data_IF_477745237624
#
_entry.id   IF_477745237624
#
_cell.length_a   1.000
_cell.length_b   1.000
_cell.length_c   1.000
_cell.angle_alpha   90.00
_cell.angle_beta   90.00
_cell.angle_gamma   90.00
#
_symmetry.space_group_name_H-M   'P 1'
#
loop_
_entity.id
_entity.type
_entity.pdbx_description
1 polymer ?
#
# COMPACT_ATOMS: atom_id res chain seq x y z
N UNK A 1 -48.13 15.34 35.74
CA UNK A 1 -47.49 14.01 34.97
C UNK A 1 -46.29 13.99 34.12
N UNK A 2 -45.43 15.39 34.28
CA UNK A 2 -44.54 15.70 33.04
C UNK A 2 -43.18 15.15 33.55
N UNK A 3 -42.98 14.55 34.65
CA UNK A 3 -41.50 14.40 35.00
C UNK A 3 -41.21 13.13 34.89
N UNK A 4 -41.99 11.83 34.95
CA UNK A 4 -41.93 10.82 34.60
C UNK A 4 -41.47 10.36 32.99
N UNK A 5 -41.92 11.38 32.33
CA UNK A 5 -41.95 11.54 30.95
C UNK A 5 -40.56 11.75 29.87
N UNK A 6 -40.00 12.43 31.17
CA UNK A 6 -38.64 13.24 30.47
C UNK A 6 -37.75 11.84 31.02
N UNK A 7 -37.97 10.99 32.25
CA UNK A 7 -36.57 10.51 32.64
C UNK A 7 -37.14 8.89 31.15
N UNK A 8 -38.10 8.67 30.68
CA UNK A 8 -38.17 7.57 29.83
C UNK A 8 -37.55 8.04 28.28
N UNK A 9 -37.43 9.17 27.78
CA UNK A 9 -36.65 9.52 27.15
C UNK A 9 -34.92 9.99 26.95
N UNK A 10 -34.62 10.29 27.91
CA UNK A 10 -33.27 9.96 28.70
C UNK A 10 -32.60 8.85 28.86
N UNK A 11 -33.35 7.20 28.84
CA UNK A 11 -33.11 6.22 28.48
C UNK A 11 -33.19 5.70 27.16
N UNK A 12 -33.68 6.57 26.35
CA UNK A 12 -33.81 5.79 24.96
C UNK A 12 -32.77 6.73 23.94
N UNK A 13 -31.87 7.19 24.52
CA UNK A 13 -30.67 7.55 24.21
C UNK A 13 -29.47 7.26 24.56
N UNK A 14 -29.05 5.54 25.08
CA UNK A 14 -28.27 4.30 25.14
C UNK A 14 -28.53 4.33 23.43
N UNK A 15 -27.38 4.51 23.00
CA UNK A 15 -27.07 4.34 21.50
C UNK A 15 -26.60 2.49 21.27
N UNK A 16 -27.93 2.76 20.51
CA UNK A 16 -27.34 0.81 20.03
C UNK A 16 -26.81 1.58 18.83
N UNK A 17 -25.72 1.78 19.13
CA UNK A 17 -24.52 1.71 17.88
C UNK A 17 -24.53 -0.30 17.55
N UNK A 18 -26.02 -0.35 17.06
CA UNK A 18 -25.47 -1.78 16.21
C UNK A 18 -24.75 -1.64 15.14
N UNK A 19 -23.35 -2.25 15.41
CA UNK A 19 -22.38 -2.77 14.84
C UNK A 19 -22.88 -3.05 13.72
N UNK A 20 -22.99 -3.01 12.60
CA UNK A 20 -23.52 -4.07 11.27
C UNK A 20 -22.53 -5.80 11.58
N UNK A 21 -23.47 -6.49 12.05
CA UNK A 21 -22.91 -7.83 12.33
C UNK A 21 -23.11 -8.31 10.90
N UNK A 22 -22.72 -8.21 10.30
CA UNK A 22 -22.70 -9.17 8.92
C UNK A 22 -21.31 -10.41 9.30
N UNK A 23 -21.87 -11.16 9.65
CA UNK A 23 -21.23 -12.51 10.51
C UNK A 23 -20.48 -12.33 12.00
N UNK A 24 -21.03 -13.19 12.59
CA UNK A 24 -20.69 -12.98 14.35
C UNK A 24 -19.70 -13.91 13.79
N UNK A 25 -18.31 -13.00 13.86
CA UNK A 25 -16.74 -13.91 14.09
C UNK A 25 -16.18 -13.79 15.28
N UNK A 26 -15.88 -15.09 16.20
CA UNK A 26 -14.85 -14.90 17.00
C UNK A 26 -13.69 -15.34 16.78
N UNK A 27 -12.71 -14.29 16.47
CA UNK A 27 -11.39 -14.85 16.61
C UNK A 27 -10.89 -15.88 17.49
N UNK A 28 -11.45 -16.10 18.31
CA UNK A 28 -10.79 -16.80 19.94
C UNK A 28 -11.13 -18.68 19.48
N UNK A 29 -12.15 -18.47 18.04
CA UNK A 29 -13.16 -20.14 17.87
C UNK A 29 -11.97 -20.37 16.73
N UNK A 30 -10.81 -19.66 16.16
CA UNK A 30 -10.08 -20.07 15.43
C UNK A 30 -8.90 -20.66 15.24
N UNK A 31 -8.97 -21.97 14.85
CA UNK A 31 -7.67 -22.69 14.64
C UNK A 31 -6.73 -22.69 13.66
N UNK A 32 -6.26 -22.12 13.21
CA UNK A 32 -5.42 -22.19 12.02
C UNK A 32 -3.89 -22.39 12.26
N UNK A 33 -3.75 -23.73 11.95
CA UNK A 33 -2.47 -23.96 12.34
C UNK A 33 -1.57 -23.22 11.04
N UNK A 34 0.13 -23.21 12.56
CA UNK A 34 1.37 -22.33 11.47
C UNK A 34 1.29 -23.38 10.04
N UNK A 35 1.25 -24.26 10.11
CA UNK A 35 1.55 -24.97 8.57
C UNK A 35 0.37 -24.76 7.43
N UNK A 36 -0.48 -24.35 7.67
CA UNK A 36 -2.13 -23.89 6.98
C UNK A 36 -1.66 -22.65 6.71
N UNK A 37 -1.57 -21.87 7.54
CA UNK A 37 -1.13 -20.35 7.52
C UNK A 37 0.48 -20.08 6.28
N UNK A 38 1.37 -21.28 6.72
CA UNK A 38 2.77 -20.78 6.09
C UNK A 38 2.58 -21.27 4.69
N UNK A 39 1.90 -22.38 4.23
CA UNK A 39 1.71 -23.55 3.07
C UNK A 39 0.53 -22.97 2.06
N UNK A 40 -0.46 -22.28 2.62
CA UNK A 40 -2.07 -21.99 1.83
C UNK A 40 -1.91 -20.85 2.08
N UNK A 41 -2.66 -20.35 3.04
CA UNK A 41 -2.69 -18.63 3.13
C UNK A 41 -1.93 -17.74 2.72
N UNK A 42 -0.42 -17.58 3.37
CA UNK A 42 0.42 -16.84 2.97
C UNK A 42 0.66 -16.80 0.99
N UNK A 43 1.00 -18.29 0.53
CA UNK A 43 1.07 -18.23 -1.13
C UNK A 43 0.07 -17.16 -1.60
N UNK A 44 -1.80 -17.82 -0.81
CA UNK A 44 -2.81 -17.28 -1.70
C UNK A 44 -2.52 -15.64 -1.58
N UNK A 45 -2.29 -14.96 -0.30
CA UNK A 45 -2.02 -13.84 -0.23
C UNK A 45 -1.16 -12.66 -1.08
N UNK A 46 0.12 -13.43 -0.88
CA UNK A 46 1.35 -13.12 -2.34
C UNK A 46 0.73 -12.68 -3.71
N UNK A 47 0.29 -13.64 -3.87
CA UNK A 47 -0.77 -13.88 -5.28
C UNK A 47 -1.54 -12.91 -5.53
N UNK A 48 -2.34 -12.93 -4.19
CA UNK A 48 -3.45 -11.73 -4.53
C UNK A 48 -3.28 -10.13 -4.93
N UNK A 49 -2.07 -9.85 -4.15
CA UNK A 49 -1.13 -8.81 -3.61
C UNK A 49 -0.71 -8.60 -5.21
N UNK A 50 0.27 -9.44 -5.87
CA UNK A 50 0.79 -9.76 -6.81
C UNK A 50 -0.57 -8.88 -8.53
N UNK A 51 -1.43 -9.83 -8.26
CA UNK A 51 -2.70 -9.77 -8.91
C UNK A 51 -3.08 -7.71 -8.91
N UNK A 52 -3.30 -7.53 -8.06
CA UNK A 52 -3.91 -6.65 -7.60
C UNK A 52 -2.53 -5.61 -8.10
N UNK A 53 -1.55 -5.31 -8.13
CA UNK A 53 -0.73 -4.96 -8.93
C UNK A 53 -0.49 -4.86 -10.32
N UNK A 54 -0.72 -6.15 -10.93
CA UNK A 54 -0.98 -6.19 -12.41
C UNK A 54 -2.33 -5.78 -12.82
N UNK A 55 -3.49 -5.63 -12.15
CA UNK A 55 -4.57 -5.08 -12.51
C UNK A 55 -4.32 -3.14 -12.61
N UNK A 56 -3.31 -2.99 -11.53
CA UNK A 56 -3.13 -1.31 -11.55
C UNK A 56 -2.44 -1.17 -12.80
N UNK A 57 -1.53 -2.13 -13.07
CA UNK A 57 -0.71 -1.71 -14.45
C UNK A 57 -1.36 -2.06 -15.84
N UNK A 58 -2.51 -2.52 -16.03
CA UNK A 58 -3.50 -2.49 -17.14
C UNK A 58 -4.42 -1.20 -17.04
N UNK A 59 -4.56 -0.53 -16.13
CA UNK A 59 -5.65 0.64 -16.39
C UNK A 59 -4.87 1.78 -16.61
N UNK A 60 -3.52 1.80 -16.50
CA UNK A 60 -2.73 3.12 -16.50
C UNK A 60 -1.63 2.55 -17.08
N UNK A 61 -1.26 3.38 -17.97
CA UNK A 61 0.53 2.96 -18.24
C UNK A 61 1.40 3.36 -17.71
N UNK A 62 1.16 4.21 -16.61
CA UNK A 62 2.09 4.99 -15.53
C UNK A 62 2.65 4.19 -14.34
N UNK A 63 1.24 3.26 -14.50
CA UNK A 63 1.39 2.26 -13.02
C UNK A 63 2.36 1.23 -12.89
N UNK A 64 3.00 1.04 -14.01
CA UNK A 64 4.11 0.15 -14.28
C UNK A 64 5.40 1.05 -13.42
N UNK A 65 5.55 2.20 -13.72
CA UNK A 65 6.86 2.87 -13.60
C UNK A 65 6.97 3.10 -12.11
N UNK A 66 5.43 3.42 -11.40
CA UNK A 66 4.93 3.60 -10.66
C UNK A 66 5.67 2.52 -9.19
N UNK A 67 4.68 1.28 -9.87
CA UNK A 67 5.07 0.32 -9.12
C UNK A 67 6.56 -0.40 -9.01
N UNK A 68 7.57 0.07 -10.01
CA UNK A 68 8.49 -0.24 -9.93
C UNK A 68 9.28 0.22 -9.00
N UNK A 69 9.47 1.77 -9.05
CA UNK A 69 9.74 2.61 -8.35
C UNK A 69 9.93 2.26 -6.55
N UNK A 70 8.20 1.78 -6.36
CA UNK A 70 7.78 1.55 -5.13
C UNK A 70 8.84 0.24 -4.67
N UNK A 71 9.07 -0.40 -5.40
CA UNK A 71 9.85 -1.63 -5.19
C UNK A 71 11.06 -1.52 -5.59
N UNK A 72 11.68 -0.68 -6.33
CA UNK A 72 13.17 -0.61 -6.43
C UNK A 72 13.38 0.50 -4.23
N UNK A 73 12.26 1.01 -4.13
CA UNK A 73 12.51 2.23 -2.83
C UNK A 73 12.35 1.55 -1.54
N UNK A 74 11.45 0.40 -1.51
CA UNK A 74 11.49 -0.90 -0.43
C UNK A 74 12.57 -1.67 -0.56
N UNK A 75 13.53 -1.93 -1.64
CA UNK A 75 14.92 -2.23 -1.59
C UNK A 75 15.70 -1.70 -0.77
N UNK A 76 15.63 -0.46 -1.50
CA UNK A 76 16.88 0.94 -0.70
C UNK A 76 16.58 0.88 0.68
N UNK A 77 15.16 0.97 1.17
CA UNK A 77 14.96 0.63 2.47
C UNK A 77 15.41 -0.50 3.18
N UNK A 78 15.42 -1.30 2.67
CA UNK A 78 15.39 -2.89 3.28
C UNK A 78 17.42 -2.61 3.60
N UNK A 79 18.04 -2.56 2.41
CA UNK A 79 19.67 -2.38 2.61
C UNK A 79 20.20 -1.14 3.17
N UNK A 80 18.92 -0.02 3.19
CA UNK A 80 19.41 1.24 4.45
C UNK A 80 19.03 0.49 5.96
N UNK A 81 17.94 -0.19 6.43
CA UNK A 81 18.00 -0.76 7.39
C UNK A 81 19.02 -1.56 7.82
N UNK A 82 19.50 -1.98 7.23
CA UNK A 82 20.75 -3.34 7.15
C UNK A 82 22.00 -2.86 7.57
N UNK A 83 22.56 -1.47 6.88
CA UNK A 83 23.46 -1.08 6.85
C UNK A 83 23.59 0.14 8.33
N UNK A 84 22.24 1.18 8.22
CA UNK A 84 22.52 2.62 9.18
C UNK A 84 23.13 1.93 10.34
N UNK A 85 22.78 0.84 11.38
CA UNK A 85 23.01 0.11 12.52
C UNK A 85 24.12 0.32 12.44
N UNK A 86 25.29 -0.68 11.49
CA UNK A 86 26.91 -0.55 11.45
C UNK A 86 27.79 0.20 11.05
N UNK A 87 27.07 1.61 10.36
CA UNK A 87 27.98 2.57 10.35
C UNK A 87 28.33 3.83 10.89
N UNK A 88 28.36 3.49 12.79
CA UNK A 88 29.03 4.15 13.41
C UNK A 88 30.06 3.93 13.50
N UNK A 89 31.00 3.33 13.25
CA UNK A 89 32.67 3.17 13.29
C UNK A 89 32.83 3.45 11.84
N UNK A 90 34.07 4.06 12.13
CA UNK A 90 34.75 5.07 11.11
C UNK A 90 35.07 4.13 9.62
N UNK A 91 34.80 2.57 9.47
CA UNK A 91 34.80 1.71 8.40
C UNK A 91 33.48 1.87 7.07
N UNK A 92 32.61 2.87 7.55
CA UNK A 92 31.51 2.84 6.29
C UNK A 92 32.20 2.86 4.88
N UNK A 93 32.84 3.02 4.84
CA UNK A 93 33.20 3.39 3.24
C UNK A 93 32.77 2.37 2.51
N UNK A 94 33.34 0.76 2.51
CA UNK A 94 33.51 0.11 1.88
C UNK A 94 31.91 0.00 1.38
N UNK A 95 31.20 -0.05 2.44
CA UNK A 95 29.40 -0.40 1.83
C UNK A 95 28.68 0.49 1.39
N UNK A 96 29.08 1.50 1.06
CA UNK A 96 28.05 2.53 0.26
C UNK A 96 27.83 2.51 -1.39
N UNK A 97 28.62 1.60 -2.11
CA UNK A 97 28.48 1.81 -3.14
C UNK A 97 27.10 1.36 -3.79
N UNK A 98 26.90 -0.03 -3.48
CA UNK A 98 25.16 -0.64 -3.93
C UNK A 98 24.23 0.22 -3.73
N UNK A 99 24.16 1.13 -2.22
CA UNK A 99 23.48 1.64 -1.60
C UNK A 99 22.91 3.03 -3.14
N UNK A 100 24.41 3.35 -3.14
CA UNK A 100 24.98 4.83 -3.73
C UNK A 100 23.94 4.35 -5.54
N UNK A 101 24.45 2.97 -5.85
CA UNK A 101 23.78 2.34 -7.44
C UNK A 101 22.68 2.14 -7.55
N UNK A 102 22.22 2.13 -6.22
CA UNK A 102 20.77 1.68 -6.35
C UNK A 102 19.96 2.90 -6.27
N UNK A 103 20.40 4.54 -5.30
CA UNK A 103 19.70 4.90 -5.24
C UNK A 103 19.95 5.97 -6.46
N UNK A 104 21.22 6.28 -7.15
CA UNK A 104 21.71 6.53 -9.02
C UNK A 104 19.80 5.90 -9.83
N UNK A 105 19.74 4.69 -9.46
CA UNK A 105 18.85 4.14 -10.47
C UNK A 105 17.89 4.82 -10.17
N UNK A 106 17.48 4.64 -8.91
CA UNK A 106 16.08 5.44 -8.70
C UNK A 106 16.04 6.24 -8.91
N UNK A 107 17.33 7.51 -8.81
CA UNK A 107 16.94 9.04 -9.37
C UNK A 107 16.49 9.12 -10.24
N UNK A 108 17.12 7.89 -11.85
CA UNK A 108 17.43 8.03 -12.96
C UNK A 108 15.59 7.84 -13.60
N UNK A 109 14.82 6.41 -12.88
CA UNK A 109 13.47 6.49 -12.67
C UNK A 109 12.24 7.57 -12.39
N UNK A 110 12.90 8.33 -11.19
CA UNK A 110 12.12 9.48 -10.87
C UNK A 110 12.18 10.35 -11.99
N UNK A 111 13.30 10.71 -12.61
CA UNK A 111 13.51 11.58 -13.48
C UNK A 111 12.83 11.21 -14.97
N UNK A 112 12.43 9.93 -15.57
CA UNK A 112 12.14 9.10 -16.58
C UNK A 112 10.61 9.54 -16.19
N UNK A 113 10.21 9.46 -14.55
CA UNK A 113 8.57 8.82 -14.44
C UNK A 113 8.11 10.50 -14.53
N UNK A 114 8.71 11.38 -14.12
CA UNK A 114 8.42 12.85 -14.26
C UNK A 114 8.66 13.54 -15.66
N UNK A 115 9.46 13.24 -16.34
CA UNK A 115 9.13 13.23 -18.25
C UNK A 115 8.12 12.79 -18.82
N UNK A 116 7.89 11.79 -18.19
CA UNK A 116 6.18 10.80 -19.12
C UNK A 116 5.20 11.61 -18.51
N UNK A 117 4.73 12.34 -16.90
CA UNK A 117 3.75 12.69 -16.91
C UNK A 117 4.00 13.96 -17.22
N UNK A 118 4.86 15.27 -17.67
CA UNK A 118 5.26 16.33 -18.60
C UNK A 118 4.45 15.64 -19.95
N UNK A 119 4.54 14.85 -20.60
CA UNK A 119 4.66 14.65 -21.82
C UNK A 119 2.71 14.00 -22.00
N UNK A 120 2.39 13.83 -20.79
CA UNK A 120 0.87 13.08 -20.88
C UNK A 120 -0.08 14.49 -20.45
N UNK A 121 0.10 15.62 -19.82
CA UNK A 121 -0.03 16.85 -19.61
C UNK A 121 -0.15 17.29 -20.79
N UNK A 122 0.57 17.52 -21.49
CA UNK A 122 0.25 18.10 -22.80
C UNK A 122 -0.60 17.13 -23.41
N UNK A 123 -1.54 16.13 -23.65
CA UNK A 123 -1.96 15.70 -24.18
C UNK A 123 -3.86 15.38 -23.40
N UNK A 124 -3.76 15.67 -22.67
CA UNK A 124 -5.15 15.45 -21.86
C UNK A 124 -5.88 16.63 -21.43
N UNK A 125 -7.21 17.03 -21.29
CA UNK A 125 -8.11 17.66 -20.55
C UNK A 125 -8.46 17.95 -19.25
N UNK A 126 -7.76 17.17 -18.29
CA UNK A 126 -7.49 16.72 -16.82
C UNK A 126 -6.93 17.69 -16.08
N UNK A 127 -6.68 19.31 -16.35
CA UNK A 127 -5.55 19.79 -15.50
C UNK A 127 -5.05 19.70 -14.69
N UNK A 128 -6.30 19.66 -13.22
CA UNK A 128 -5.74 19.61 -12.01
C UNK A 128 -5.27 17.96 -11.37
N UNK A 129 -5.72 16.95 -11.83
CA UNK A 129 -5.41 16.05 -11.10
C UNK A 129 -3.77 15.46 -11.78
N UNK A 130 -3.74 15.83 -13.39
CA UNK A 130 -2.23 16.00 -14.10
C UNK A 130 -1.31 16.84 -13.15
N UNK A 131 -1.50 18.14 -12.78
CA UNK A 131 -0.87 19.08 -12.26
C UNK A 131 -0.40 18.77 -11.31
N UNK A 132 -1.20 17.76 -9.83
CA UNK A 132 -0.93 17.50 -8.42
C UNK A 132 -0.14 16.20 -9.09
N UNK A 133 -0.50 15.42 -9.83
CA UNK A 133 0.66 14.29 -10.04
C UNK A 133 2.04 15.01 -10.92
N UNK A 134 2.34 15.80 -11.20
CA UNK A 134 3.71 16.01 -11.52
C UNK A 134 4.36 16.87 -10.63
N UNK A 135 3.53 17.90 -9.72
CA UNK A 135 4.13 18.52 -8.51
C UNK A 135 4.53 17.03 -7.61
N UNK A 136 3.71 16.43 -7.44
CA UNK A 136 4.52 15.10 -6.59
C UNK A 136 5.54 14.09 -7.28
N UNK A 137 5.27 14.04 -7.89
CA UNK A 137 6.73 13.35 -8.98
C UNK A 137 7.74 14.52 -9.18
N UNK A 138 7.77 15.89 -9.47
CA UNK A 138 9.01 16.30 -8.90
C UNK A 138 9.42 16.79 -7.23
N UNK A 139 8.75 16.29 -6.66
CA UNK A 139 9.16 15.99 -5.16
C UNK A 139 9.94 15.18 -4.89
N UNK A 140 9.20 14.00 -5.77
CA UNK A 140 10.00 12.54 -5.35
C UNK A 140 11.29 12.59 -5.88
N UNK A 141 11.65 13.20 -6.80
CA UNK A 141 12.83 13.58 -7.74
C UNK A 141 13.49 14.10 -6.84
N UNK A 142 13.13 15.54 -6.26
CA UNK A 142 14.16 16.09 -5.41
C UNK A 142 14.68 15.12 -4.06
N UNK A 143 13.55 14.64 -3.98
CA UNK A 143 13.71 13.88 -2.42
C UNK A 143 14.67 12.56 -2.56
N UNK A 144 14.76 11.56 -3.77
CA UNK A 144 15.97 11.21 -4.37
C UNK A 144 17.58 11.77 -4.78
N UNK A 145 17.17 12.77 -5.32
CA UNK A 145 18.53 13.62 -5.87
C UNK A 145 19.27 14.04 -4.43
N UNK A 146 18.37 14.46 -2.78
CA UNK A 146 18.64 14.82 -1.95
C UNK A 146 19.35 13.38 -1.26
N UNK A 147 18.46 12.47 -1.19
CA UNK A 147 18.76 11.08 -1.01
C UNK A 147 20.60 10.65 -1.48
N UNK A 148 20.86 10.55 -3.35
CA UNK A 148 22.14 10.16 -3.50
C UNK A 148 22.86 11.92 -3.46
N UNK A 149 22.73 12.87 -2.85
CA UNK A 149 23.94 13.58 -2.65
C UNK A 149 24.13 13.44 -1.27
N UNK A 150 23.12 12.95 -0.14
CA UNK A 150 24.22 11.94 0.70
C UNK A 150 24.91 11.42 1.09
N UNK A 151 24.59 9.81 -0.14
CA UNK A 151 25.13 9.11 -0.25
C UNK A 151 26.80 9.17 -1.14
N UNK A 152 26.85 10.30 -1.80
CA UNK A 152 28.18 10.84 -2.73
C UNK A 152 29.20 11.52 -2.20
N UNK A 153 28.49 12.30 -0.95
CA UNK A 153 29.37 13.29 -0.28
C UNK A 153 29.62 12.67 0.90
N UNK A 154 31.31 12.64 1.38
CA UNK A 154 31.94 12.15 2.44
C UNK A 154 31.44 12.72 4.11
N UNK A 155 31.28 14.14 3.87
CA UNK A 155 31.20 15.27 4.58
C UNK A 155 29.72 14.86 5.16
N UNK A 156 29.04 14.47 4.38
CA UNK A 156 27.25 14.40 5.19
C UNK A 156 26.98 12.89 5.45
N UNK A 157 28.02 12.22 5.69
CA UNK A 157 27.67 10.87 5.96
C UNK A 157 27.27 10.58 7.63
N UNK A 158 27.48 11.93 8.60
CA UNK A 158 27.43 11.94 9.66
C UNK A 158 25.91 12.34 9.86
N UNK A 159 25.14 12.79 9.03
CA UNK A 159 23.96 12.96 8.91
C UNK A 159 22.55 11.82 8.48
N UNK A 160 23.08 10.68 8.88
CA UNK A 160 22.43 9.56 8.70
C UNK A 160 20.69 9.68 8.97
N UNK A 161 20.31 10.53 9.96
CA UNK A 161 18.61 10.52 10.35
C UNK A 161 18.08 11.38 8.88
N UNK A 162 19.27 11.88 8.44
CA UNK A 162 18.67 12.91 6.94
C UNK A 162 17.92 12.06 5.90
N UNK A 163 18.72 11.12 5.91
CA UNK A 163 18.70 10.03 5.00
C UNK A 163 17.17 9.30 5.14
N UNK A 164 17.13 8.75 6.53
CA UNK A 164 15.91 8.12 7.06
C UNK A 164 14.72 8.82 7.02
N UNK A 165 14.77 10.33 7.20
CA UNK A 165 13.50 11.30 6.80
C UNK A 165 13.14 11.19 5.48
N UNK A 166 14.38 11.67 4.23
CA UNK A 166 13.85 11.66 3.15
C UNK A 166 13.10 10.18 2.75
N UNK A 167 14.00 9.12 2.85
CA UNK A 167 13.15 7.60 2.57
C UNK A 167 12.24 7.79 3.21
N UNK A 168 11.57 7.99 4.72
CA UNK A 168 10.48 8.36 4.53
C UNK A 168 9.25 8.77 4.07
N UNK A 169 9.80 10.35 3.65
CA UNK A 169 9.16 11.09 2.86
C UNK A 169 8.98 10.78 1.39
N UNK A 170 10.07 9.90 0.68
CA UNK A 170 9.94 9.60 -0.83
C UNK A 170 9.08 8.33 -0.64
N UNK A 171 8.77 7.59 0.62
CA UNK A 171 7.71 6.25 0.51
C UNK A 171 6.41 7.04 0.61
N UNK A 172 5.82 7.78 1.27
CA UNK A 172 5.04 8.42 1.19
C UNK A 172 4.10 9.17 0.24
N UNK A 173 5.15 9.73 -0.81
CA UNK A 173 4.84 10.55 -1.97
C UNK A 173 4.54 8.98 -3.14
N UNK A 174 4.93 7.96 -2.91
CA UNK A 174 5.11 7.08 -3.73
C UNK A 174 4.03 6.59 -3.55
N UNK A 175 3.85 5.85 -2.22
CA UNK A 175 2.14 5.85 -1.99
C UNK A 175 1.09 6.65 -2.47
N UNK A 176 1.08 7.97 -2.30
CA UNK A 176 0.22 9.38 -2.83
C UNK A 176 -0.27 8.63 -4.43
N UNK A 177 0.90 8.72 -5.08
CA UNK A 177 0.82 8.90 -6.60
C UNK A 177 0.65 7.25 -6.87
N UNK A 178 0.28 6.67 -6.19
CA UNK A 178 0.37 4.95 -6.58
C UNK A 178 -0.97 4.66 -7.15
N UNK A 179 -2.43 5.69 -7.03
CA UNK A 179 -3.47 5.50 -8.07
C UNK A 179 -4.10 6.58 -8.05
N UNK A 180 -3.13 7.72 -8.00
CA UNK A 180 -3.40 9.11 -8.42
C UNK A 180 -3.67 9.30 -10.29
N UNK A 181 -2.69 8.24 -11.09
CA UNK A 181 -3.27 8.19 -12.16
C UNK A 181 -4.22 7.89 -12.97
N UNK A 182 -5.61 7.08 -12.04
CA UNK A 182 -6.58 6.75 -12.26
C UNK A 182 -7.74 7.87 -12.33
N UNK A 183 -8.58 7.43 -13.16
CA UNK A 183 -9.72 8.96 -12.82
C UNK A 183 -10.42 8.80 -11.40
N UNK A 184 -11.18 10.35 -10.94
CA UNK A 184 -11.58 10.19 -9.73
C UNK A 184 -12.40 8.68 -9.27
N UNK A 185 -13.12 8.35 -9.76
CA UNK A 185 -13.92 6.98 -9.14
C UNK A 185 -13.36 6.09 -8.89
N UNK A 186 -12.52 5.66 -9.94
CA UNK A 186 -11.28 4.52 -9.72
C UNK A 186 -10.69 4.79 -8.65
N UNK A 187 -9.91 6.15 -8.92
CA UNK A 187 -9.04 6.60 -7.66
C UNK A 187 -9.46 6.05 -6.11
N UNK A 188 -10.58 6.36 -6.19
CA UNK A 188 -10.65 6.81 -4.85
C UNK A 188 -11.22 4.88 -4.13
N UNK A 189 -11.73 4.32 -5.37
CA UNK A 189 -12.19 2.75 -4.57
C UNK A 189 -10.81 2.12 -4.72
N UNK A 190 -9.75 2.29 -5.52
CA UNK A 190 -8.27 1.30 -5.74
C UNK A 190 -7.47 1.65 -4.21
N UNK A 191 -7.73 3.34 -4.26
CA UNK A 191 -6.43 3.91 -2.76
C UNK A 191 -7.77 2.69 -1.82
N UNK A 192 -8.88 2.99 -1.57
CA UNK A 192 -9.34 2.66 -0.54
C UNK A 192 -8.94 1.26 -0.09
N UNK A 193 -9.13 0.12 -1.52
CA UNK A 193 -8.38 -1.20 -0.96
C UNK A 193 -7.19 -1.17 -0.90
N UNK A 194 -6.28 -0.11 -1.58
CA UNK A 194 -5.02 -0.25 -1.50
C UNK A 194 -4.73 -0.54 0.08
N UNK A 195 -5.21 0.70 0.78
CA UNK A 195 -4.35 1.16 1.81
C UNK A 195 -4.81 0.36 2.86
N UNK A 196 -6.38 -0.35 2.83
CA UNK A 196 -6.73 -0.86 3.96
C UNK A 196 -6.94 -2.47 3.69
N UNK A 197 -6.75 -3.13 2.88
CA UNK A 197 -6.41 -4.35 2.29
C UNK A 197 -5.12 -4.81 1.99
N UNK A 198 -4.65 -4.57 0.93
CA UNK A 198 -3.48 -4.68 -0.10
C UNK A 198 -1.76 -4.37 0.97
N UNK A 199 -2.24 -3.12 1.44
CA UNK A 199 -0.75 -2.71 2.22
C UNK A 199 -0.71 -3.67 3.50
N UNK A 200 -2.18 -4.08 3.91
CA UNK A 200 -2.13 -4.88 5.03
C UNK A 200 -1.97 -5.87 5.43
N UNK A 201 -1.96 -6.58 4.28
CA UNK A 201 -1.26 -7.97 3.96
C UNK A 201 -0.23 -8.19 3.04
N UNK A 202 0.32 -6.93 2.82
CA UNK A 202 1.63 -7.14 2.60
C UNK A 202 2.17 -6.73 3.56
N UNK A 203 2.42 -5.92 4.13
CA UNK A 203 3.01 -5.80 5.53
C UNK A 203 2.81 -6.66 6.82
N UNK A 204 1.84 -6.97 7.36
CA UNK A 204 1.47 -7.68 8.36
C UNK A 204 1.57 -9.26 7.98
N UNK A 205 1.27 -9.46 7.00
CA UNK A 205 1.00 -11.22 6.64
C UNK A 205 1.95 -11.72 5.68
N UNK A 206 2.44 -10.58 4.76
CA UNK A 206 3.90 -11.32 4.20
C UNK A 206 4.77 -11.00 4.79
N UNK A 207 5.27 -9.37 5.23
CA UNK A 207 6.42 -9.25 5.52
C UNK A 207 6.62 -9.78 7.10
N UNK A 208 5.47 -9.41 7.78
CA UNK A 208 5.90 -9.26 9.18
C UNK A 208 5.43 -11.00 9.75
N UNK A 209 4.52 -11.83 8.63
CA UNK A 209 4.12 -13.40 9.06
C UNK A 209 3.28 -13.20 9.58
N UNK A 210 2.07 -12.16 10.58
CA UNK A 210 1.47 -12.13 11.63
C UNK A 210 0.12 -12.80 11.11
N UNK A 211 -0.13 -14.16 12.00
CA UNK A 211 -1.14 -15.16 11.30
C UNK A 211 -2.06 -14.10 12.73
N UNK A 212 -1.72 -14.36 13.68
CA UNK A 212 -2.77 -13.22 14.74
C UNK A 212 -3.71 -12.02 14.27
N UNK A 213 -2.44 -10.82 13.23
CA UNK A 213 -3.49 -9.89 12.43
C UNK A 213 -4.31 -10.09 11.98
N UNK A 214 -4.56 -11.34 10.43
CA UNK A 214 -5.11 -11.58 9.83
C UNK A 214 -6.23 -12.54 10.53
N UNK A 215 -6.23 -13.05 12.02
CA UNK A 215 -7.60 -13.47 12.46
C UNK A 215 -8.53 -12.61 13.17
N UNK A 216 -7.25 -11.78 13.78
CA UNK A 216 -8.47 -10.46 14.37
C UNK A 216 -8.45 -9.38 13.64
N UNK A 217 -8.26 -9.33 12.49
CA UNK A 217 -9.02 -8.12 11.57
C UNK A 217 -9.82 -9.03 10.38
N UNK A 218 -10.33 -10.20 10.27
CA UNK A 218 -10.40 -10.85 9.35
C UNK A 218 -11.66 -10.26 8.77
N UNK A 219 -12.89 -9.43 9.27
CA UNK A 219 -13.76 -9.09 9.18
C UNK A 219 -13.59 -7.65 8.68
N UNK A 220 -13.15 -6.94 8.95
CA UNK A 220 -12.39 -5.73 8.51
C UNK A 220 -11.80 -6.08 6.96
N UNK A 221 -11.18 -6.55 6.99
CA UNK A 221 -9.99 -7.32 5.85
C UNK A 221 -11.45 -7.54 4.67
N UNK A 222 -12.26 -8.43 4.91
CA UNK A 222 -13.41 -9.10 4.58
C UNK A 222 -14.26 -7.95 3.97
N UNK A 223 -14.91 -7.39 4.65
CA UNK A 223 -15.57 -5.86 4.71
C UNK A 223 -14.88 -4.74 2.95
N UNK A 224 -13.94 -4.60 3.52
CA UNK A 224 -12.78 -3.54 2.59
C UNK A 224 -13.33 -4.43 1.10
N UNK A 225 -12.85 -5.27 1.26
CA UNK A 225 -12.66 -6.30 -0.08
C UNK A 225 -13.75 -6.28 -0.85
N UNK A 226 -15.09 -7.21 0.28
CA UNK A 226 -16.21 -6.94 -0.67
C UNK A 226 -16.74 -5.93 -1.14
N UNK A 227 -16.75 -4.91 -0.74
CA UNK A 227 -17.47 -3.66 -1.08
C UNK A 227 -16.57 -2.86 -1.96
N UNK A 228 -15.58 -3.28 -2.29
CA UNK A 228 -14.64 -3.41 -3.34
C UNK A 228 -15.27 -3.78 -4.48
N UNK A 229 -15.23 -5.33 -4.36
CA UNK A 229 -15.67 -6.28 -5.15
C UNK A 229 -16.85 -6.09 -5.82
N UNK A 230 -17.78 -5.49 -5.34
CA UNK A 230 -19.29 -5.14 -5.65
C UNK A 230 -19.63 -4.07 -6.78
N UNK A 231 -18.29 -3.37 -6.55
CA UNK A 231 -18.52 -2.09 -7.70
C UNK A 231 -17.98 -2.94 -8.98
N UNK A 232 -16.92 -3.75 -8.90
CA UNK A 232 -16.08 -4.18 -10.28
C UNK A 232 -17.04 -4.39 -10.92
N UNK A 233 -18.63 -4.60 -11.26
CA UNK A 233 -19.11 -5.12 -12.47
C UNK A 233 -19.62 -3.72 -13.25
N UNK A 234 -19.58 -2.24 -12.36
CA UNK A 234 -20.22 -1.06 -12.78
C UNK A 234 -18.46 -0.52 -13.83
N UNK A 235 -17.27 -0.87 -13.30
CA UNK A 235 -16.63 -0.08 -14.21
C UNK A 235 -16.35 -0.55 -15.46
N UNK A 236 -16.62 0.08 -16.29
CA UNK A 236 -16.43 -0.10 -18.02
C UNK A 236 -14.90 0.05 -18.25
N UNK A 237 -14.02 0.59 -17.86
CA UNK A 237 -12.87 1.37 -18.17
C UNK A 237 -12.17 -0.22 -17.90
N UNK A 238 -12.21 -0.61 -16.63
CA UNK A 238 -11.60 -2.00 -16.44
C UNK A 238 -11.59 -3.40 -17.28
N UNK A 239 -10.60 -3.38 -18.13
CA UNK A 239 -10.60 -4.07 -18.92
C UNK A 239 -10.15 -6.18 -18.34
N UNK A 240 -9.69 -5.63 -17.07
CA UNK A 240 -8.99 -6.86 -15.97
C UNK A 240 -10.14 -7.42 -15.17
N UNK A 241 -11.36 -7.47 -15.53
CA UNK A 241 -12.82 -8.12 -13.91
C UNK A 241 -12.09 -9.21 -14.35
N UNK A 242 -11.60 -10.21 -14.82
CA UNK A 242 -11.27 -11.41 -15.03
C UNK A 242 -10.18 -11.65 -14.08
N UNK A 243 -9.45 -10.69 -13.87
CA UNK A 243 -8.14 -10.91 -12.64
C UNK A 243 -8.84 -10.52 -11.16
N UNK A 244 -9.70 -9.78 -11.29
CA UNK A 244 -10.39 -9.49 -10.29
C UNK A 244 -11.30 -10.47 -9.68
N UNK A 245 -11.88 -11.26 -10.79
CA UNK A 245 -13.00 -12.67 -10.19
C UNK A 245 -11.95 -13.44 -10.05
N UNK A 246 -10.62 -13.58 -10.16
CA UNK A 246 -9.59 -14.61 -9.63
C UNK A 246 -9.33 -14.25 -8.32
N UNK A 247 -8.78 -12.79 -7.78
CA UNK A 247 -8.72 -12.45 -6.35
C UNK A 247 -9.93 -12.89 -5.43
N UNK A 248 -10.97 -12.65 -6.16
CA UNK A 248 -12.15 -12.63 -4.82
C UNK A 248 -12.18 -14.21 -4.76
N UNK A 249 -12.28 -15.04 -5.79
CA UNK A 249 -11.99 -16.63 -5.39
C UNK A 249 -10.64 -17.07 -4.61
N UNK A 250 -9.32 -16.59 -4.74
CA UNK A 250 -8.88 -16.71 -3.79
C UNK A 250 -8.89 -16.14 -2.16
N UNK A 251 -9.34 -14.63 -2.25
CA UNK A 251 -9.96 -14.50 -1.07
C UNK A 251 -10.95 -15.68 -0.38
N UNK A 252 -11.88 -15.98 -1.24
CA UNK A 252 -13.12 -16.47 -0.31
C UNK A 252 -12.30 -18.10 -0.42
N UNK A 253 -11.10 -18.67 -0.42
CA UNK A 253 -10.41 -19.45 -0.35
C UNK A 253 -9.55 -19.44 1.10
N UNK A 254 -9.26 -18.22 0.88
CA UNK A 254 -8.59 -18.07 2.27
C UNK A 254 -9.49 -18.09 3.67
N UNK A 255 -10.58 -17.21 3.02
CA UNK A 255 -11.64 -17.43 4.54
C UNK A 255 -12.43 -18.83 4.32
N UNK A 256 -12.29 -19.86 3.31
CA UNK A 256 -13.08 -20.95 3.97
C UNK A 256 -11.46 -22.10 4.75
N UNK A 257 -10.35 -21.67 4.45
CA UNK A 257 -9.45 -22.39 5.61
C UNK A 257 -9.74 -21.45 6.46
N UNK A 258 -9.83 -19.94 7.00
CA UNK A 258 -9.58 -19.48 8.52
C UNK A 258 -10.80 -20.07 9.27
N UNK A 259 -12.16 -20.12 8.09
CA UNK A 259 -13.24 -19.96 8.88
C UNK A 259 -13.93 -21.61 8.82
N UNK A 260 -12.83 -22.47 8.91
CA UNK A 260 -13.51 -24.01 8.76
C UNK A 260 -13.16 -24.21 10.05
N UNK A 261 -14.79 -24.54 10.89
CA UNK A 261 -15.49 -24.99 11.92
C UNK A 261 -15.20 -26.87 11.99
#
# INVERSE_FOLDING_TARGET
MGRILILFLLFSSINYVHGYSYFYYNSKKINVSNRSFHNYIRPQVRNLVRDFYSVLKKINPLQKDIINLKNLTHRFEKHWQDFAPYCQKENCKENFEDLKHLAQRINKKTLKLEQRITLLYSKKKNIDSTLMLSKESGEITDTWHNILNYLENPLLYKRKKQISVYLNRAKLQIEIILTKPLNDDLQKNFYFVWANFIKKLEQEVLKKQNLNYLVTRLEELNITWNSFYMKVPRWKEITSKGQLKIMHRRWNSILKIVLVR
#
